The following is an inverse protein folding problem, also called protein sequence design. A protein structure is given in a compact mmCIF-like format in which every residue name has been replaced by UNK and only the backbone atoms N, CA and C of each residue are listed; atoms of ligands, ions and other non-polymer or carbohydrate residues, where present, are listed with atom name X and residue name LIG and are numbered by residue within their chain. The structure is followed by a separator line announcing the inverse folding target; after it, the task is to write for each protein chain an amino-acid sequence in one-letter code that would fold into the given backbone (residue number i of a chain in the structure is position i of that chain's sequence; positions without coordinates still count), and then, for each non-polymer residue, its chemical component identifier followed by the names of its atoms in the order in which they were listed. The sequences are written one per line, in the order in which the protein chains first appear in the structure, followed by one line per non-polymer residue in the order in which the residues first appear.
data_IF_241477750732
#
_entry.id   IF_241477750732
#
_cell.length_a   1.000
_cell.length_b   1.000
_cell.length_c   1.000
_cell.angle_alpha   90.00
_cell.angle_beta   90.00
_cell.angle_gamma   90.00
#
_symmetry.space_group_name_H-M   'P 1'
#
loop_
_entity.id
_entity.type
_entity.pdbx_description
1 polymer ?
#
# COMPACT_ATOMS: atom_id res chain seq x y z
N UNK A 1 -0.41 -14.18 -5.05
CA UNK A 1 -0.66 -13.23 -5.90
C UNK A 1 0.08 -12.16 -6.68
N UNK A 2 -0.22 -12.03 -7.54
CA UNK A 2 1.14 -10.57 -8.25
C UNK A 2 0.67 -9.56 -8.48
N UNK A 3 0.95 -8.20 -7.77
CA UNK A 3 0.86 -6.94 -8.42
C UNK A 3 1.46 -6.17 -8.90
N UNK A 4 1.31 -5.49 -9.78
CA UNK A 4 2.43 -4.34 -10.70
C UNK A 4 2.24 -3.01 -9.61
N UNK A 5 3.46 -3.22 -9.21
CA UNK A 5 3.79 -2.43 -7.93
C UNK A 5 5.09 -1.36 -8.63
N UNK A 6 5.26 0.05 -8.43
CA UNK A 6 6.40 0.58 -8.97
C UNK A 6 7.42 0.74 -8.18
N UNK A 7 8.40 0.82 -8.50
CA UNK A 7 10.05 0.75 -8.51
C UNK A 7 10.38 2.16 -7.74
N UNK A 8 11.01 2.02 -6.62
CA UNK A 8 11.59 3.34 -5.81
C UNK A 8 12.70 4.03 -7.03
N UNK A 9 13.48 3.11 -7.63
CA UNK A 9 14.70 3.97 -8.46
C UNK A 9 14.36 4.86 -9.79
N UNK A 10 13.13 3.61 -10.25
CA UNK A 10 12.96 4.11 -11.60
C UNK A 10 11.15 4.35 -12.07
N UNK A 11 10.54 4.36 -11.46
CA UNK A 11 9.19 4.54 -11.25
C UNK A 11 8.48 3.55 -12.12
N UNK A 12 9.32 2.22 -12.89
CA UNK A 12 8.83 1.88 -13.42
C UNK A 12 7.78 0.33 -12.76
N UNK A 13 6.52 0.28 -13.01
CA UNK A 13 5.55 -0.97 -13.22
C UNK A 13 6.85 -2.05 -13.10
N UNK A 14 6.54 -3.11 -11.55
CA UNK A 14 7.68 -4.35 -11.68
C UNK A 14 6.28 -5.32 -11.08
N UNK A 15 6.07 -6.65 -11.84
CA UNK A 15 5.63 -7.61 -11.36
C UNK A 15 6.26 -7.62 -9.70
N UNK A 16 5.24 -7.84 -8.46
CA UNK A 16 5.96 -8.58 -7.17
C UNK A 16 5.08 -9.30 -6.41
N UNK A 17 5.13 -10.50 -6.15
CA UNK A 17 4.46 -11.32 -5.25
C UNK A 17 4.55 -11.34 -4.20
N UNK A 18 3.36 -10.63 -3.94
CA UNK A 18 2.71 -10.18 -2.29
C UNK A 18 2.27 -11.33 -1.36
N UNK A 19 2.11 -12.67 -2.24
CA UNK A 19 1.45 -13.66 -1.42
C UNK A 19 2.89 -13.99 -0.10
N UNK A 20 4.00 -13.82 -0.37
CA UNK A 20 5.07 -13.79 1.21
C UNK A 20 4.94 -12.74 1.98
N UNK A 21 4.99 -11.37 1.63
CA UNK A 21 4.62 -10.86 2.73
C UNK A 21 2.73 -10.73 3.57
N UNK A 22 2.14 -11.63 2.50
CA UNK A 22 0.75 -12.03 3.23
C UNK A 22 0.86 -13.11 3.93
N UNK A 23 1.38 -13.94 4.04
CA UNK A 23 2.15 -15.14 5.40
C UNK A 23 2.84 -14.78 6.39
N UNK A 24 3.87 -13.25 5.94
CA UNK A 24 4.64 -12.72 7.16
C UNK A 24 3.81 -11.68 8.19
N UNK A 25 2.42 -11.15 7.40
CA UNK A 25 2.20 -9.79 8.13
C UNK A 25 0.67 -10.31 8.78
N UNK A 26 0.75 -10.04 9.62
CA UNK A 26 -1.14 -10.09 10.50
C UNK A 26 -2.08 -9.43 10.58
N UNK A 27 -1.48 -7.89 9.57
CA UNK A 27 -2.39 -6.88 9.63
C UNK A 27 -3.22 -6.97 8.13
N UNK A 28 -3.98 -6.48 8.04
CA UNK A 28 -5.09 -6.25 6.55
C UNK A 28 -4.70 -5.74 4.95
N UNK A 29 -4.73 -6.37 4.26
CA UNK A 29 -4.25 -6.14 3.15
C UNK A 29 -5.15 -5.62 2.53
N UNK A 30 -6.15 -4.33 1.73
CA UNK A 30 -6.33 -3.79 0.90
C UNK A 30 -6.21 -3.52 -0.43
N UNK A 31 -6.72 -3.73 -1.34
CA UNK A 31 -6.13 -3.81 -3.01
C UNK A 31 -7.41 -2.53 -3.65
N UNK A 32 -6.56 -1.30 -3.20
CA UNK A 32 -7.97 -0.04 -3.82
C UNK A 32 -8.08 -0.33 -5.17
N UNK A 33 -7.13 -0.52 -6.33
CA UNK A 33 -7.34 -0.22 -7.89
C UNK A 33 -8.02 -1.71 -8.37
N UNK A 34 -8.30 -3.05 -7.33
CA UNK A 34 -8.72 -4.22 -7.65
C UNK A 34 -10.45 -3.77 -7.12
N UNK A 35 -10.25 -3.37 -6.11
CA UNK A 35 -12.23 -2.58 -5.80
C UNK A 35 -12.52 -1.49 -6.22
N UNK A 36 -11.65 -0.66 -6.43
CA UNK A 36 -12.53 0.46 -7.75
C UNK A 36 -12.87 -0.11 -9.35
N UNK A 37 -12.07 -0.73 -9.77
CA UNK A 37 -12.04 -1.74 -11.06
C UNK A 37 -13.97 -2.84 -11.07
N UNK A 38 -13.60 -3.09 -9.78
CA UNK A 38 -14.95 -4.18 -9.07
C UNK A 38 -15.98 -3.25 -9.00
N UNK A 39 -16.06 -1.99 -8.23
CA UNK A 39 -17.13 -1.34 -8.05
C UNK A 39 -17.62 -0.31 -9.46
N UNK A 40 -16.89 -0.28 -10.18
CA UNK A 40 -17.36 0.56 -11.60
C UNK A 40 -17.15 1.77 -11.12
N UNK A 41 -17.23 2.35 -10.52
CA UNK A 41 -16.32 3.72 -10.15
C UNK A 41 -15.29 4.48 -10.43
N UNK A 42 -15.72 3.66 -12.07
CA UNK A 42 -14.70 5.59 -12.63
C UNK A 42 -14.78 6.68 -12.21
N UNK A 43 -14.42 7.06 -10.80
CA UNK A 43 -13.73 8.35 -10.60
C UNK A 43 -12.43 8.51 -11.05
N UNK A 44 -12.31 8.90 -12.05
CA UNK A 44 -10.63 8.94 -12.81
C UNK A 44 -11.04 7.80 -14.18
N UNK A 45 -10.12 8.42 -15.06
CA UNK A 45 -9.95 7.48 -16.15
C UNK A 45 -9.53 6.11 -15.93
N UNK A 46 -9.10 5.11 -16.30
CA UNK A 46 -7.98 4.21 -16.26
C UNK A 46 -6.58 4.07 -15.83
N UNK A 47 -6.20 5.47 -15.79
CA UNK A 47 -4.94 6.14 -16.31
C UNK A 47 -4.91 7.18 -15.16
N UNK A 48 -5.61 7.66 -14.33
CA UNK A 48 -6.19 8.78 -13.51
C UNK A 48 -6.27 8.05 -11.74
N UNK A 49 -6.61 6.89 -11.74
CA UNK A 49 -6.60 6.23 -10.69
C UNK A 49 -5.34 6.08 -9.66
N UNK A 50 -5.04 7.89 -9.17
CA UNK A 50 -3.72 7.94 -8.57
C UNK A 50 -3.86 7.03 -6.67
N UNK A 51 -3.54 6.37 -6.51
CA UNK A 51 -2.55 5.74 -5.29
C UNK A 51 -1.96 4.27 -5.02
N UNK A 52 -1.91 3.77 -4.26
CA UNK A 52 -1.36 2.48 -3.85
C UNK A 52 -1.77 1.75 -4.25
N UNK A 53 -0.84 0.63 -5.06
CA UNK A 53 -1.23 -0.54 -6.03
C UNK A 53 -1.81 -1.83 -4.62
N UNK A 54 -1.36 -1.06 -3.26
CA UNK A 54 -1.92 -2.49 -2.43
C UNK A 54 -1.69 -1.34 -0.59
N UNK A 55 -2.66 -1.45 -0.10
CA UNK A 55 -2.69 -0.78 1.43
C UNK A 55 -2.38 -1.76 2.49
N UNK A 56 -1.81 -1.91 3.36
CA UNK A 56 -1.19 -2.69 4.26
C UNK A 56 -1.65 -2.09 5.91
N UNK A 57 -2.46 -2.73 6.84
CA UNK A 57 -2.85 -1.60 7.75
C UNK A 57 -2.42 -3.16 8.79
N UNK A 58 -1.53 -2.15 9.63
CA UNK A 58 -0.17 -2.80 10.06
C UNK A 58 -0.91 -2.82 11.98
N UNK A 59 -1.19 -4.14 12.26
CA UNK A 59 -1.36 -4.30 13.97
C UNK A 59 -0.63 -4.36 14.98
N UNK A 60 0.73 -4.38 14.51
CA UNK A 60 2.48 -4.10 15.26
C UNK A 60 3.23 -4.00 14.83
N UNK A 61 4.46 -3.64 15.57
CA UNK A 61 5.62 -3.22 15.01
C UNK A 61 6.57 -4.09 13.97
N UNK A 62 6.43 -5.20 14.11
CA UNK A 62 6.33 -6.64 12.72
C UNK A 62 5.99 -6.17 12.09
N UNK A 63 4.19 -6.40 11.79
CA UNK A 63 4.11 -5.58 10.34
C UNK A 63 4.96 -4.48 9.63
N UNK A 64 4.77 -3.64 10.57
CA UNK A 64 5.69 -2.50 9.68
C UNK A 64 6.85 -2.66 9.00
N UNK A 65 7.93 -3.74 10.15
CA UNK A 65 9.37 -4.06 10.37
C UNK A 65 9.31 -5.33 8.58
N UNK A 66 8.23 -5.61 8.68
CA UNK A 66 7.73 -6.86 7.14
C UNK A 66 7.78 -6.42 6.17
N UNK A 67 6.50 -4.91 5.93
CA UNK A 67 6.36 -4.19 5.01
C UNK A 67 7.67 -3.35 4.34
N UNK A 68 8.60 -2.82 5.39
CA UNK A 68 9.86 -2.28 4.62
C UNK A 68 10.77 -3.12 3.99
N UNK A 69 10.53 -4.35 5.13
CA UNK A 69 11.79 -5.41 4.31
C UNK A 69 11.22 -5.64 3.19
N UNK A 70 10.31 -6.15 2.79
CA UNK A 70 9.76 -6.33 1.60
C UNK A 70 10.01 -5.27 0.62
N UNK A 71 9.44 -3.89 1.01
CA UNK A 71 9.56 -2.95 0.05
C UNK A 71 11.34 -3.02 -0.57
N UNK A 72 12.10 -2.73 0.71
CA UNK A 72 14.00 -2.90 0.10
C UNK A 72 14.40 -3.58 -0.60
N UNK A 73 14.04 -4.85 -0.53
CA UNK A 73 14.38 -6.30 -1.18
C UNK A 73 13.61 -6.37 -2.57
N UNK A 74 12.66 -5.47 -2.75
CA UNK A 74 12.05 -5.42 -3.92
C UNK A 74 12.28 -3.96 -4.71
N UNK A 75 13.18 -3.02 -3.86
CA UNK A 75 12.95 -1.53 -4.78
C UNK A 75 11.57 -0.92 -4.81
N UNK A 76 11.05 -1.06 -3.90
CA UNK A 76 9.83 -0.23 -4.29
C UNK A 76 9.44 0.73 -3.45
N UNK A 77 8.85 1.29 -4.32
CA UNK A 77 7.93 2.66 -3.96
C UNK A 77 7.07 2.55 -2.31
N UNK A 78 7.33 3.08 -0.89
CA UNK A 78 6.59 3.29 -0.18
C UNK A 78 5.81 4.54 0.40
N UNK A 79 4.41 4.58 0.56
CA UNK A 79 4.70 5.83 1.45
C UNK A 79 4.00 5.01 2.87
N UNK A 80 3.35 6.00 3.81
CA UNK A 80 3.41 5.66 4.82
C UNK A 80 2.24 6.68 5.81
N UNK A 81 1.18 6.05 6.25
CA UNK A 81 -0.01 6.78 6.86
C UNK A 81 -0.13 6.75 8.32
N UNK A 82 -0.30 7.56 9.17
CA UNK A 82 -0.18 7.84 10.64
C UNK A 82 -1.61 8.66 11.15
N UNK A 83 -2.42 8.78 10.03
CA UNK A 83 -3.42 9.46 10.75
C UNK A 83 -5.03 9.81 9.77
N UNK A 84 -5.95 10.16 10.32
CA UNK A 84 -7.44 10.44 9.65
C UNK A 84 -7.55 10.82 8.95
N UNK A 85 -6.29 12.29 8.39
CA UNK A 85 -7.21 13.18 7.46
C UNK A 85 -6.08 12.77 6.21
N UNK A 86 -5.26 12.46 6.16
CA UNK A 86 -4.20 11.61 5.02
C UNK A 86 -4.58 11.11 3.50
N UNK A 87 -5.75 11.54 3.67
CA UNK A 87 -6.50 11.05 2.26
C UNK A 87 -5.47 11.32 1.22
N UNK A 88 -5.21 12.84 1.09
CA UNK A 88 -4.26 13.62 0.34
C UNK A 88 -2.76 12.58 -0.06
N UNK A 89 -2.65 11.69 1.62
CA UNK A 89 -0.98 11.19 1.24
C UNK A 89 -0.74 10.27 0.31
N UNK A 90 -2.01 9.39 -0.05
CA UNK A 90 -2.05 8.47 -1.46
C UNK A 90 -1.49 8.86 -2.39
N UNK A 91 -2.59 10.14 -3.03
CA UNK A 91 -2.10 10.61 -4.73
C UNK A 91 -0.95 11.22 -4.85
N UNK A 92 0.46 11.07 -4.10
CA UNK A 92 1.99 10.59 -4.24
C UNK A 92 2.85 9.30 -4.23
N UNK A 93 1.50 8.55 -3.81
CA UNK A 93 1.89 7.13 -3.52
C UNK A 93 1.21 6.20 -5.07
N UNK A 94 1.18 6.73 -5.70
CA UNK A 94 1.21 6.51 -7.36
C UNK A 94 1.38 4.74 -7.44
N UNK A 95 0.64 3.67 -7.15
CA UNK A 95 1.04 2.66 -7.72
C UNK A 95 2.29 1.80 -6.71
N UNK A 96 2.47 2.55 -5.52
CA UNK A 96 3.43 1.76 -4.34
C UNK A 96 2.92 1.04 -3.25
N UNK A 97 3.61 0.60 -2.21
CA UNK A 97 3.13 -0.09 -1.03
C UNK A 97 2.58 1.21 -0.02
N UNK A 98 1.45 1.12 0.39
CA UNK A 98 0.62 1.85 1.55
C UNK A 98 0.85 1.02 2.69
N UNK A 99 1.96 1.99 3.47
CA UNK A 99 1.63 1.22 5.38
C UNK A 99 1.15 2.04 5.93
N UNK A 100 0.09 1.53 6.31
CA UNK A 100 -1.09 2.14 7.22
C UNK A 100 -1.14 1.77 8.96
N UNK A 101 -0.78 2.70 9.81
CA UNK A 101 -0.06 2.78 11.20
C UNK A 101 -1.42 3.08 11.97
N UNK A 102 -2.70 3.40 11.45
CA UNK A 102 -3.34 3.64 12.18
C UNK A 102 -3.93 3.13 12.56
N UNK A 103 -3.82 1.56 13.20
CA UNK A 103 -4.56 0.44 14.06
C UNK A 103 -3.20 0.42 15.07
N UNK A 104 -1.84 1.27 14.82
CA UNK A 104 -1.15 1.36 16.31
C UNK A 104 -0.90 2.66 16.92
N UNK A 105 -1.97 3.22 16.79
CA UNK A 105 -2.35 4.34 17.61
C UNK A 105 -3.13 4.21 18.98
N UNK A 106 -2.39 4.62 19.70
CA UNK A 106 -2.79 4.87 21.19
C UNK A 106 -4.03 5.57 20.94
N UNK A 107 -5.52 5.14 21.23
CA UNK A 107 -6.57 6.25 22.12
C UNK A 107 -6.20 7.37 22.52
N UNK A 108 -6.95 8.91 22.05
CA UNK A 108 -6.62 9.87 22.72
C UNK A 108 -6.56 9.64 24.31
N UNK A 109 -6.35 9.65 25.84
CA UNK A 109 -6.99 9.93 26.65
C UNK A 109 -8.10 10.93 26.57
#
# INVERSE_FOLDING_TARGET
MNLEIRRLADNTPTPVSIASLAMEVRGEFQFPREDAQASGKAGGNGADSTGPAVIVRCTDRQDVMRCLDFASRHDLLVAMRNGRNEHAAWDDCDQGIAVDLSALRTPPR
#
